data_IF_837343957108
#
_entry.id   IF_837343957108
#
_cell.length_a   1.000
_cell.length_b   1.000
_cell.length_c   1.000
_cell.angle_alpha   90.00
_cell.angle_beta   90.00
_cell.angle_gamma   90.00
#
_symmetry.space_group_name_H-M   'P 1'
#
loop_
_entity.id
_entity.type
_entity.pdbx_description
1 polymer ?
#
# COMPACT_ATOMS: atom_id res chain seq x y z
N UNK A 1 -7.60 30.79 -13.84
CA UNK A 1 -7.99 29.60 -14.41
C UNK A 1 -7.61 29.92 -16.12
N UNK A 2 -7.39 28.67 -17.28
CA UNK A 2 -6.58 28.71 -18.21
C UNK A 2 -7.99 28.30 -19.07
N UNK A 3 -8.44 29.33 -20.10
CA UNK A 3 -9.55 28.46 -20.85
C UNK A 3 -8.83 28.01 -22.51
N UNK A 4 -9.23 26.91 -22.86
CA UNK A 4 -8.45 26.60 -23.96
C UNK A 4 -7.13 25.95 -23.92
N UNK A 5 -6.62 25.28 -25.10
CA UNK A 5 -5.13 24.73 -25.34
C UNK A 5 -4.62 25.33 -26.07
N UNK A 6 -3.00 25.13 -25.78
CA UNK A 6 -2.19 25.65 -26.91
C UNK A 6 -2.11 27.14 -27.08
N UNK A 7 -1.62 27.75 -28.21
CA UNK A 7 -1.34 28.96 -28.51
C UNK A 7 -2.77 30.14 -28.65
N UNK A 8 -4.17 29.61 -28.52
CA UNK A 8 -5.48 30.04 -28.11
C UNK A 8 -5.52 29.89 -26.60
N UNK A 9 -4.55 29.56 -25.73
CA UNK A 9 -4.73 29.19 -24.58
C UNK A 9 -5.39 30.80 -23.99
N UNK A 10 -6.51 31.14 -23.02
CA UNK A 10 -6.30 32.15 -22.67
C UNK A 10 -6.25 32.39 -21.05
N UNK A 11 -5.48 33.05 -20.47
CA UNK A 11 -4.88 32.93 -19.05
C UNK A 11 -6.28 33.98 -18.06
N UNK A 12 -7.22 33.70 -17.75
CA UNK A 12 -8.35 34.38 -16.78
C UNK A 12 -7.35 34.46 -15.21
N UNK A 13 -7.01 35.95 -14.86
CA UNK A 13 -6.75 35.92 -13.44
C UNK A 13 -8.20 36.27 -12.96
N UNK A 14 -8.66 35.86 -12.11
CA UNK A 14 -9.27 36.58 -11.15
C UNK A 14 -8.97 36.72 -9.77
N UNK A 15 -8.86 38.21 -9.63
CA UNK A 15 -9.02 38.64 -8.16
C UNK A 15 -9.59 38.36 -7.20
N UNK A 16 -8.80 37.27 -5.68
CA UNK A 16 -10.30 36.71 -5.30
C UNK A 16 -9.79 37.73 -3.94
N UNK A 17 -9.24 38.41 -3.30
CA UNK A 17 -8.64 39.30 -2.55
C UNK A 17 -9.69 39.45 -1.69
N UNK A 18 -10.71 39.71 -1.67
CA UNK A 18 -11.62 39.87 -0.99
C UNK A 18 -12.82 39.05 -0.84
N UNK A 19 -13.29 37.50 -1.38
CA UNK A 19 -14.18 36.95 -1.49
C UNK A 19 -13.70 35.27 -0.74
N UNK A 20 -12.92 35.02 -0.50
CA UNK A 20 -12.20 33.65 0.28
C UNK A 20 -11.57 33.89 1.19
N UNK A 21 -11.47 33.62 2.19
CA UNK A 21 -10.67 33.68 3.58
C UNK A 21 -9.77 32.24 2.79
N UNK A 22 -8.34 32.06 3.31
CA UNK A 22 -7.48 31.41 2.84
C UNK A 22 -7.74 30.16 3.64
N UNK A 23 -8.69 29.64 4.60
CA UNK A 23 -9.51 28.58 5.42
C UNK A 23 -10.67 28.25 5.10
N UNK A 24 -11.35 28.64 4.62
CA UNK A 24 -12.49 28.52 3.99
C UNK A 24 -12.46 27.72 2.87
N UNK A 25 -12.35 26.18 2.77
CA UNK A 25 -12.83 24.94 2.13
C UNK A 25 -14.06 25.21 1.95
N UNK A 26 -14.55 25.76 0.76
CA UNK A 26 -15.93 26.27 0.69
C UNK A 26 -17.16 25.48 1.45
N UNK A 27 -17.66 25.71 2.17
CA UNK A 27 -18.84 24.68 3.07
C UNK A 27 -19.60 24.69 1.51
N UNK A 28 -20.00 25.98 1.27
CA UNK A 28 -20.97 26.14 0.36
C UNK A 28 -20.78 26.53 -1.53
N UNK A 29 -21.01 26.15 -2.45
CA UNK A 29 -20.93 26.39 -3.47
C UNK A 29 -21.18 28.46 -3.76
N UNK A 30 -19.99 29.13 -3.87
CA UNK A 30 -19.94 30.82 -3.97
C UNK A 30 -20.57 30.81 -5.30
N UNK A 31 -20.96 32.08 -5.58
CA UNK A 31 -22.09 32.53 -7.22
C UNK A 31 -20.60 33.92 -7.09
N UNK A 32 -20.72 33.92 -7.98
CA UNK A 32 -19.35 34.96 -8.74
C UNK A 32 -20.44 35.48 -9.84
N UNK A 33 -19.73 36.66 -10.12
CA UNK A 33 -20.30 37.32 -11.47
C UNK A 33 -21.72 37.55 -12.11
N UNK A 34 -22.40 38.25 -11.06
CA UNK A 34 -24.03 38.84 -11.04
C UNK A 34 -24.75 36.98 -11.19
N UNK A 35 -24.24 35.94 -9.96
CA UNK A 35 -24.36 34.58 -10.52
C UNK A 35 -24.64 33.80 -11.99
N UNK A 36 -23.83 34.35 -12.10
CA UNK A 36 -23.69 33.17 -13.68
C UNK A 36 -22.13 32.43 -13.44
N UNK A 37 -21.58 32.78 -12.48
CA UNK A 37 -20.19 31.34 -11.61
C UNK A 37 -20.47 30.98 -10.63
N UNK A 38 -20.65 29.79 -10.55
CA UNK A 38 -19.86 29.10 -9.04
C UNK A 38 -18.49 28.80 -9.01
N UNK A 39 -18.39 29.20 -8.10
CA UNK A 39 -17.05 28.31 -7.45
C UNK A 39 -17.01 27.56 -6.35
N UNK A 40 -16.30 25.85 -6.37
CA UNK A 40 -16.27 25.51 -4.99
C UNK A 40 -15.71 24.16 -4.92
N UNK A 41 -15.23 24.20 -4.39
CA UNK A 41 -13.37 22.79 -4.00
C UNK A 41 -12.57 23.41 -5.57
N UNK A 42 -12.02 24.21 -5.55
CA UNK A 42 -11.13 24.70 -6.75
C UNK A 42 -12.15 24.66 -7.94
N UNK A 43 -12.70 24.80 -8.32
CA UNK A 43 -13.24 23.93 -9.53
C UNK A 43 -14.76 25.41 -9.96
N UNK A 44 -14.77 25.72 -11.14
CA UNK A 44 -15.62 26.54 -11.93
C UNK A 44 -16.64 26.17 -12.44
N UNK A 45 -17.78 26.03 -12.15
CA UNK A 45 -19.22 25.84 -12.78
C UNK A 45 -19.30 27.50 -13.21
N UNK A 46 -20.47 26.86 -14.37
CA UNK A 46 -21.43 27.46 -15.38
C UNK A 46 -22.45 27.24 -15.33
N UNK A 47 -23.69 28.13 -14.13
CA UNK A 47 -24.99 27.61 -14.74
C UNK A 47 -25.15 27.95 -16.59
N UNK A 48 -26.41 27.41 -16.93
CA UNK A 48 -26.71 28.01 -18.33
C UNK A 48 -27.60 29.37 -18.01
N UNK A 49 -27.62 30.20 -17.16
CA UNK A 49 -28.64 31.46 -16.95
C UNK A 49 -28.21 31.39 -15.56
N UNK A 50 -28.53 32.51 -15.65
CA UNK A 50 -28.35 33.22 -14.18
C UNK A 50 -29.51 33.11 -13.02
N UNK A 51 -29.63 32.22 -11.80
CA UNK A 51 -31.24 32.23 -11.07
C UNK A 51 -32.15 33.44 -10.73
N UNK A 52 -32.81 32.48 -11.59
CA UNK A 52 -34.12 34.16 -10.84
C UNK A 52 -34.81 34.14 -9.78
N UNK A 53 -34.76 33.29 -8.86
CA UNK A 53 -35.06 32.74 -7.47
C UNK A 53 -34.20 32.13 -6.47
N UNK A 54 -34.53 31.74 -5.71
CA UNK A 54 -34.16 31.43 -3.88
C UNK A 54 -33.93 30.08 -4.45
N UNK A 55 -35.18 29.34 -5.14
CA UNK A 55 -35.23 27.93 -4.91
C UNK A 55 -33.96 27.60 -6.01
N UNK A 56 -33.97 28.57 -7.15
CA UNK A 56 -33.48 28.45 -8.57
C UNK A 56 -31.91 28.36 -8.26
N UNK A 57 -31.38 29.28 -7.14
CA UNK A 57 -30.06 28.98 -6.64
C UNK A 57 -29.81 27.62 -5.53
N UNK A 58 -30.55 27.30 -4.78
CA UNK A 58 -30.60 25.88 -4.07
C UNK A 58 -30.04 24.93 -4.68
N UNK A 59 -31.22 24.96 -5.98
CA UNK A 59 -30.78 23.61 -7.06
C UNK A 59 -29.68 23.92 -7.63
N UNK A 60 -29.40 25.21 -7.64
CA UNK A 60 -27.45 25.02 -8.61
C UNK A 60 -26.57 24.67 -7.63
N UNK A 61 -26.83 24.92 -6.56
CA UNK A 61 -25.79 24.62 -5.32
C UNK A 61 -25.68 23.00 -5.09
N UNK A 62 -26.95 22.60 -4.85
CA UNK A 62 -27.35 20.83 -5.12
C UNK A 62 -26.63 20.35 -6.15
N UNK A 63 -26.64 20.79 -6.93
CA UNK A 63 -26.14 20.11 -8.64
C UNK A 63 -24.50 20.20 -8.13
N UNK A 64 -24.31 21.32 -8.48
CA UNK A 64 -22.79 21.96 -8.29
C UNK A 64 -21.95 20.67 -6.66
N UNK A 65 -23.11 20.35 -5.79
CA UNK A 65 -22.36 19.87 -4.91
C UNK A 65 -22.23 18.52 -4.81
N UNK A 66 -23.22 17.84 -5.81
CA UNK A 66 -23.40 16.74 -6.53
C UNK A 66 -22.57 16.10 -7.32
N UNK A 67 -22.34 17.09 -8.17
CA UNK A 67 -21.11 16.07 -9.12
C UNK A 67 -19.53 16.48 -8.68
N UNK A 68 -19.59 17.77 -7.21
CA UNK A 68 -18.11 17.22 -6.63
C UNK A 68 -18.47 16.48 -5.73
N UNK A 69 -19.04 15.78 -5.51
CA UNK A 69 -18.80 14.20 -4.56
C UNK A 69 -18.88 13.08 -5.38
N UNK A 70 -19.63 12.95 -6.44
CA UNK A 70 -19.97 11.87 -6.81
C UNK A 70 -18.23 11.95 -8.15
N UNK A 71 -17.80 12.98 -8.26
CA UNK A 71 -15.72 12.87 -8.81
C UNK A 71 -15.35 12.38 -7.31
N UNK A 72 -15.48 12.85 -6.21
CA UNK A 72 -14.70 12.66 -5.06
C UNK A 72 -14.91 11.31 -4.77
N UNK A 73 -15.74 10.36 -4.89
CA UNK A 73 -15.98 8.87 -4.86
C UNK A 73 -15.81 8.34 -5.90
N UNK A 74 -15.95 8.27 -7.23
CA UNK A 74 -15.24 8.11 -8.31
C UNK A 74 -13.36 7.97 -8.26
N UNK A 75 -12.95 9.01 -8.11
CA UNK A 75 -11.58 9.30 -7.27
C UNK A 75 -10.85 8.31 -6.38
N UNK A 76 -12.01 8.49 -4.96
CA UNK A 76 -11.58 7.60 -4.29
C UNK A 76 -11.45 6.46 -4.38
N UNK A 77 -12.84 5.54 -5.41
CA UNK A 77 -12.44 4.72 -5.31
C UNK A 77 -11.77 3.55 -6.75
N UNK A 78 -11.00 4.56 -7.67
CA UNK A 78 -10.45 4.32 -8.42
C UNK A 78 -8.68 4.30 -7.55
N UNK A 79 -8.22 4.92 -6.71
CA UNK A 79 -7.12 5.27 -5.70
C UNK A 79 -7.11 4.11 -5.01
N UNK A 80 -8.34 3.71 -4.64
CA UNK A 80 -8.29 2.34 -3.69
C UNK A 80 -7.88 1.15 -4.54
N UNK A 81 -8.36 0.84 -6.19
CA UNK A 81 -8.24 -0.21 -6.61
C UNK A 81 -6.65 -0.08 -7.30
N UNK A 82 -6.06 1.39 -7.67
CA UNK A 82 -4.74 1.07 -7.89
C UNK A 82 -3.98 0.89 -6.66
N UNK A 83 -3.80 1.28 -5.38
CA UNK A 83 -3.58 0.42 -4.29
C UNK A 83 -3.26 -0.84 -4.38
N UNK A 84 -4.35 -1.31 -4.35
CA UNK A 84 -4.72 -3.58 -4.16
C UNK A 84 -3.89 -3.62 -5.50
N UNK A 85 -3.99 -2.98 -6.65
CA UNK A 85 -3.05 -3.46 -7.78
C UNK A 85 -1.52 -3.29 -7.36
N UNK A 86 -1.16 -2.53 -7.28
CA UNK A 86 0.18 -2.05 -6.63
C UNK A 86 0.95 -2.82 -5.40
N UNK A 87 0.08 -2.79 -4.51
CA UNK A 87 -0.13 -4.34 -3.97
C UNK A 87 0.14 -5.77 -3.68
N UNK A 88 -0.51 -5.65 -5.20
CA UNK A 88 -0.35 -7.36 -5.81
C UNK A 88 0.38 -7.55 -6.51
N UNK A 89 1.07 -6.19 -7.07
CA UNK A 89 2.40 -6.33 -7.87
C UNK A 89 3.87 -6.33 -7.16
N UNK A 90 3.53 -5.63 -6.11
CA UNK A 90 4.91 -5.63 -4.58
C UNK A 90 4.87 -6.89 -4.07
N UNK A 91 3.85 -7.78 -3.72
CA UNK A 91 3.82 -9.25 -3.50
C UNK A 91 4.58 -10.44 -4.81
N UNK A 92 4.08 -10.02 -5.69
CA UNK A 92 4.40 -10.74 -7.08
C UNK A 92 6.06 -10.69 -6.77
N UNK A 93 6.65 -9.52 -6.77
CA UNK A 93 8.21 -9.40 -6.69
C UNK A 93 8.95 -9.51 -5.72
N UNK A 94 8.27 -9.65 -4.04
CA UNK A 94 8.93 -9.68 -3.27
C UNK A 94 9.15 -11.63 -2.57
N UNK A 95 8.01 -12.33 -3.24
CA UNK A 95 7.69 -13.26 -3.44
C UNK A 95 6.80 -13.60 -1.66
N UNK A 96 6.66 -15.02 -0.96
CA UNK A 96 6.72 -15.37 0.10
C UNK A 96 7.56 -14.68 0.60
N UNK A 97 7.34 -13.64 1.91
CA UNK A 97 8.08 -13.89 3.05
C UNK A 97 8.67 -14.70 3.95
N UNK A 98 9.07 -15.54 3.98
CA UNK A 98 9.59 -16.85 5.18
C UNK A 98 9.51 -16.42 6.53
N UNK A 99 8.74 -17.29 7.10
CA UNK A 99 8.54 -16.38 8.70
C UNK A 99 10.04 -17.33 9.13
N UNK A 100 10.94 -16.47 9.85
CA UNK A 100 12.69 -16.46 10.47
C UNK A 100 12.21 -17.73 11.23
N UNK A 101 13.02 -18.85 11.28
CA UNK A 101 13.09 -19.45 12.77
C UNK A 101 13.01 -18.82 14.03
N UNK A 102 12.03 -18.72 15.17
CA UNK A 102 12.04 -18.27 16.07
C UNK A 102 13.06 -18.36 17.37
N UNK A 103 14.02 -17.71 17.98
CA UNK A 103 15.09 -17.66 18.86
C UNK A 103 15.26 -18.92 20.01
N UNK A 104 13.90 -19.36 20.34
CA UNK A 104 13.64 -20.27 21.23
C UNK A 104 14.13 -21.61 20.67
N UNK A 105 13.54 -21.99 19.35
CA UNK A 105 13.75 -23.23 18.81
C UNK A 105 15.14 -23.07 18.48
N UNK A 106 15.54 -21.85 18.05
CA UNK A 106 16.91 -22.15 18.02
C UNK A 106 17.85 -22.47 19.44
N UNK A 107 17.82 -21.60 20.52
CA UNK A 107 18.40 -21.90 21.73
C UNK A 107 18.28 -23.92 22.04
N UNK A 108 16.89 -24.24 21.53
CA UNK A 108 16.52 -25.27 21.71
C UNK A 108 17.19 -26.73 20.86
N UNK A 109 17.52 -26.46 19.88
CA UNK A 109 18.18 -27.05 18.25
C UNK A 109 19.63 -26.93 18.75
N UNK A 110 20.31 -25.66 19.55
CA UNK A 110 21.50 -25.49 19.88
C UNK A 110 21.88 -26.66 21.06
N UNK A 111 21.25 -25.91 21.69
CA UNK A 111 21.45 -26.77 23.22
C UNK A 111 21.48 -28.72 23.12
N UNK A 112 20.62 -28.94 21.96
CA UNK A 112 19.76 -30.90 21.09
C UNK A 112 21.22 -30.94 20.75
N UNK A 113 21.77 -30.16 19.84
CA UNK A 113 22.82 -30.67 19.25
C UNK A 113 24.18 -30.15 19.34
N UNK A 114 24.54 -29.77 20.83
CA UNK A 114 25.88 -29.23 21.57
C UNK A 114 26.20 -28.66 20.64
N UNK A 115 25.54 -27.55 19.71
CA UNK A 115 26.13 -26.03 18.78
C UNK A 115 27.36 -27.25 18.11
N UNK A 116 26.44 -28.09 17.76
CA UNK A 116 27.72 -28.80 16.04
C UNK A 116 26.79 -29.36 15.57
N UNK A 117 27.03 -29.54 13.99
CA UNK A 117 26.40 -30.19 13.05
C UNK A 117 26.56 -31.76 13.54
N UNK A 118 25.55 -32.54 13.92
CA UNK A 118 25.95 -34.31 14.60
C UNK A 118 26.24 -35.09 13.62
N UNK A 119 26.14 -34.88 12.46
CA UNK A 119 26.87 -36.04 11.78
C UNK A 119 28.19 -35.64 11.08
N UNK A 120 28.98 -34.42 11.13
CA UNK A 120 30.48 -34.11 10.28
C UNK A 120 30.99 -33.48 11.75
N UNK A 121 30.40 -33.29 12.51
CA UNK A 121 31.47 -32.75 14.20
C UNK A 121 31.83 -31.17 13.92
N UNK A 122 31.02 -30.31 12.75
CA UNK A 122 31.50 -28.98 12.56
C UNK A 122 31.14 -28.45 13.70
N UNK A 123 31.79 -27.10 14.25
CA UNK A 123 31.71 -25.94 15.38
C UNK A 123 31.30 -24.75 14.60
N UNK A 124 31.80 -24.70 13.93
CA UNK A 124 31.99 -23.31 12.77
C UNK A 124 31.21 -23.45 11.45
N UNK A 125 30.66 -21.91 11.40
CA UNK A 125 29.97 -21.83 10.21
C UNK A 125 28.59 -22.56 10.14
N UNK A 126 27.98 -22.41 11.17
CA UNK A 126 26.85 -23.21 11.77
C UNK A 126 25.41 -22.73 11.18
N UNK A 127 24.57 -23.28 10.30
CA UNK A 127 23.03 -22.57 9.72
C UNK A 127 22.07 -23.70 10.43
N UNK A 128 21.33 -23.00 11.29
CA UNK A 128 19.93 -23.43 11.21
C UNK A 128 19.21 -23.74 9.80
N UNK A 129 18.83 -24.84 9.57
CA UNK A 129 17.97 -25.11 8.34
C UNK A 129 16.76 -26.24 8.50
N UNK A 130 15.83 -26.19 7.64
CA UNK A 130 14.58 -26.97 7.65
C UNK A 130 15.09 -28.57 7.23
N UNK A 131 14.48 -29.72 8.31
CA UNK A 131 14.86 -30.95 7.53
C UNK A 131 13.83 -31.30 6.52
N UNK A 132 12.55 -30.88 6.39
CA UNK A 132 11.66 -30.82 5.72
C UNK A 132 11.60 -28.87 4.74
N UNK A 133 12.00 -28.42 4.22
CA UNK A 133 12.29 -27.24 3.60
C UNK A 133 10.74 -26.63 3.66
N UNK A 134 11.08 -25.15 3.64
CA UNK A 134 9.77 -24.76 3.76
C UNK A 134 8.05 -24.64 2.93
N UNK A 135 9.00 -24.78 1.58
CA UNK A 135 8.65 -24.97 0.29
C UNK A 135 7.87 -26.20 -0.11
N UNK A 136 8.09 -26.73 1.06
CA UNK A 136 7.46 -28.44 1.12
C UNK A 136 6.57 -28.60 2.30
N UNK A 137 6.15 -27.62 2.94
CA UNK A 137 5.45 -27.94 4.00
C UNK A 137 6.26 -27.90 5.50
N UNK A 138 7.36 -27.63 5.47
CA UNK A 138 8.37 -27.38 6.58
C UNK A 138 7.90 -26.48 7.67
N UNK A 139 7.06 -26.31 9.44
CA UNK A 139 7.20 -25.41 9.97
C UNK A 139 8.43 -25.46 11.12
N UNK A 140 8.35 -24.29 11.40
CA UNK A 140 9.51 -23.49 12.35
C UNK A 140 9.16 -24.46 13.97
N UNK A 141 9.47 -25.87 13.99
CA UNK A 141 9.40 -27.02 15.08
C UNK A 141 10.98 -27.30 15.47
N UNK A 142 11.54 -27.21 16.52
CA UNK A 142 12.41 -28.04 16.98
C UNK A 142 12.78 -29.33 16.19
N UNK A 143 11.63 -29.76 16.30
CA UNK A 143 11.74 -31.81 15.42
C UNK A 143 12.06 -31.22 13.87
N UNK A 144 11.85 -30.19 13.36
CA UNK A 144 12.17 -29.75 11.73
C UNK A 144 13.15 -28.96 11.54
N UNK A 145 13.96 -28.17 12.72
CA UNK A 145 14.99 -27.52 12.08
C UNK A 145 16.48 -28.78 12.94
N UNK A 146 17.80 -28.34 12.22
CA UNK A 146 18.93 -29.39 12.49
C UNK A 146 20.15 -28.07 12.12
N UNK A 147 20.95 -28.38 13.12
CA UNK A 147 22.40 -27.73 12.32
C UNK A 147 23.48 -27.99 11.27
N UNK A 148 23.67 -27.49 10.34
CA UNK A 148 24.25 -28.23 9.12
C UNK A 148 25.83 -26.98 9.15
N UNK A 149 26.72 -27.52 8.77
CA UNK A 149 27.87 -26.62 8.33
C UNK A 149 27.75 -25.76 6.97
N UNK A 150 28.34 -25.00 6.59
CA UNK A 150 27.87 -24.36 5.17
C UNK A 150 27.85 -25.09 3.99
N UNK A 151 29.81 -26.33 4.13
CA UNK A 151 29.40 -27.21 3.00
C UNK A 151 28.31 -28.36 2.77
N UNK A 152 27.44 -28.25 4.13
CA UNK A 152 26.52 -29.87 4.18
C UNK A 152 25.50 -29.03 3.97
N UNK A 153 25.40 -27.49 4.34
CA UNK A 153 24.20 -26.71 3.88
C UNK A 153 23.91 -26.57 2.62
N UNK A 154 24.51 -26.52 2.20
CA UNK A 154 25.01 -26.38 0.45
C UNK A 154 25.03 -27.50 -0.53
N UNK A 155 25.27 -28.42 0.51
CA UNK A 155 24.95 -29.84 -0.74
C UNK A 155 23.76 -30.19 -0.16
N UNK A 156 22.84 -29.90 0.95
CA UNK A 156 21.14 -30.20 1.14
C UNK A 156 20.69 -29.46 0.00
N UNK A 157 20.95 -28.04 0.29
CA UNK A 157 19.68 -27.20 -0.73
C UNK A 157 18.15 -27.64 -0.40
N UNK A 158 17.65 -27.29 -1.22
CA UNK A 158 15.82 -27.92 -0.89
C UNK A 158 15.69 -29.15 -1.03
N UNK A 159 16.43 -29.97 -0.27
CA UNK A 159 16.21 -31.16 -0.10
C UNK A 159 15.65 -31.82 1.07
N UNK A 160 14.56 -32.74 1.24
CA UNK A 160 14.15 -33.39 2.42
C UNK A 160 15.56 -33.69 3.13
N UNK A 161 16.16 -33.88 4.38
CA UNK A 161 17.23 -34.20 4.82
C UNK A 161 16.44 -35.30 5.67
N UNK A 162 17.11 -36.46 5.93
CA UNK A 162 16.79 -37.37 7.13
C UNK A 162 17.72 -36.41 8.75
N UNK A 163 16.61 -36.56 9.75
CA UNK A 163 17.31 -35.60 10.79
C UNK A 163 19.02 -35.92 11.06
N UNK A 164 19.58 -35.06 11.46
CA UNK A 164 20.66 -35.02 12.75
C UNK A 164 20.79 -34.76 14.15
N UNK A 165 20.60 -35.76 14.90
CA UNK A 165 20.24 -35.45 15.86
C UNK A 165 21.19 -36.28 16.96
N UNK A 166 22.09 -35.90 18.25
CA UNK A 166 22.79 -36.46 19.08
C UNK A 166 21.67 -38.02 19.59
N UNK A 167 21.86 -39.28 19.71
CA UNK A 167 21.70 -40.27 20.54
C UNK A 167 21.89 -39.73 22.18
N UNK A 168 20.66 -39.10 22.80
CA UNK A 168 21.14 -39.33 24.01
C UNK A 168 21.17 -40.48 25.27
#
# INVERSE_FOLDING_TARGET
MIIGEGPTARRVMLDLSELLSVNDSLDCPLFLADNRLVFYCDRLFMPERAPKSAAEREEIILRTKKLVYDEQADLASLKAAVANLEAAIQYTRSGPKRDPIPEDVKLLVWARDGGAFVRCGAKKELHFDHVIPVAKGGGNVEANIQILCQPCNLKKADKIATPSRLSL
#
